data_IF_361967732706
#
_entry.id   IF_361967732706
#
_cell.length_a   1.000
_cell.length_b   1.000
_cell.length_c   1.000
_cell.angle_alpha   90.00
_cell.angle_beta   90.00
_cell.angle_gamma   90.00
#
_symmetry.space_group_name_H-M   'P 1'
#
loop_
_entity.id
_entity.type
_entity.pdbx_description
1 polymer ?
#
# COMPACT_ATOMS: atom_id res chain seq x y z
N UNK A 1 11.53 4.18 11.96
CA UNK A 1 12.14 5.24 11.12
C UNK A 1 10.65 5.84 10.76
N UNK A 2 9.36 5.36 10.28
CA UNK A 2 8.50 5.59 9.82
C UNK A 2 7.89 7.49 10.52
N UNK A 3 7.48 6.65 11.52
CA UNK A 3 6.86 7.50 12.33
C UNK A 3 8.33 9.39 12.71
N UNK A 4 8.97 8.58 12.46
CA UNK A 4 10.01 10.04 12.42
C UNK A 4 9.87 11.05 10.81
N UNK A 5 9.80 10.46 10.02
CA UNK A 5 9.82 10.82 9.25
C UNK A 5 9.00 11.65 8.72
N UNK A 6 7.79 10.88 9.05
CA UNK A 6 6.41 12.12 9.25
C UNK A 6 6.75 13.53 10.27
N UNK A 7 7.79 13.44 10.72
CA UNK A 7 7.89 14.75 11.74
C UNK A 7 8.91 15.59 11.17
N UNK A 8 9.51 14.75 9.97
CA UNK A 8 10.66 15.75 9.71
C UNK A 8 11.08 15.72 8.08
N UNK A 9 10.15 16.22 7.26
CA UNK A 9 10.44 15.73 5.65
C UNK A 9 11.42 15.25 5.15
N UNK A 10 12.99 16.00 5.65
CA UNK A 10 14.05 15.89 5.07
C UNK A 10 14.54 14.65 4.95
N UNK A 11 13.90 13.66 6.30
CA UNK A 11 14.10 12.36 6.51
C UNK A 11 13.83 11.58 5.69
N UNK A 12 12.48 11.87 4.22
CA UNK A 12 12.16 11.10 3.73
C UNK A 12 12.47 9.94 2.54
N UNK A 13 13.35 10.78 2.30
CA UNK A 13 14.51 9.91 1.11
C UNK A 13 15.27 8.72 2.04
N UNK A 14 15.69 9.47 2.76
CA UNK A 14 16.79 7.75 3.26
C UNK A 14 15.69 7.08 4.36
N UNK A 15 14.97 7.06 4.52
CA UNK A 15 13.95 5.71 5.37
C UNK A 15 13.19 5.54 3.80
N UNK A 16 12.79 6.03 3.02
CA UNK A 16 12.68 5.84 2.05
C UNK A 16 13.59 4.23 1.27
N UNK A 17 14.92 5.21 1.03
CA UNK A 17 15.42 4.13 0.83
C UNK A 17 16.10 3.03 1.66
N UNK A 18 16.13 3.15 2.68
CA UNK A 18 16.74 2.64 3.66
C UNK A 18 15.32 1.24 3.86
N UNK A 19 14.64 1.48 3.95
CA UNK A 19 13.05 0.98 3.44
C UNK A 19 12.90 -0.33 2.64
N UNK A 20 13.04 0.34 1.43
CA UNK A 20 13.33 -0.36 -0.26
C UNK A 20 14.32 -1.70 -0.03
N UNK A 21 15.49 -0.79 0.71
CA UNK A 21 16.21 -1.78 0.28
C UNK A 21 16.31 -3.42 1.52
N UNK A 22 15.57 -2.96 2.87
CA UNK A 22 15.31 -3.78 3.38
C UNK A 22 14.64 -4.95 3.01
N UNK A 23 13.27 -4.34 2.19
CA UNK A 23 12.62 -5.87 2.26
C UNK A 23 12.51 -6.04 0.78
N UNK A 24 13.96 -6.05 -0.02
CA UNK A 24 14.55 -6.79 -1.27
C UNK A 24 14.88 -8.06 -0.79
N UNK A 25 15.03 -8.50 0.30
CA UNK A 25 15.66 -9.72 0.81
C UNK A 25 14.75 -10.42 1.76
N UNK A 26 13.40 -9.34 2.67
CA UNK A 26 12.64 -9.98 3.54
C UNK A 26 11.64 -11.02 2.83
N UNK A 27 11.34 -11.90 3.65
CA UNK A 27 10.82 -13.22 4.00
C UNK A 27 9.35 -12.75 4.29
N UNK A 28 8.31 -11.56 4.89
CA UNK A 28 7.45 -10.88 5.59
C UNK A 28 6.56 -10.40 5.32
N UNK A 29 5.69 -11.55 4.02
CA UNK A 29 4.96 -10.53 3.62
C UNK A 29 4.03 -9.46 3.97
N UNK A 30 3.62 -9.29 5.25
CA UNK A 30 2.95 -8.54 5.75
C UNK A 30 3.90 -7.19 6.13
N UNK A 31 5.28 -7.11 6.05
CA UNK A 31 5.81 -6.22 6.36
C UNK A 31 6.06 -5.65 4.82
N UNK A 32 6.35 -6.28 3.92
CA UNK A 32 6.26 -5.74 2.59
C UNK A 32 5.20 -5.07 2.12
N UNK A 33 4.30 -5.56 2.52
CA UNK A 33 2.75 -4.69 1.84
C UNK A 33 3.06 -3.63 2.77
N UNK A 34 3.27 -3.17 3.61
CA UNK A 34 3.01 -2.11 4.68
C UNK A 34 4.16 -1.23 3.91
N UNK A 35 5.24 -1.58 3.50
CA UNK A 35 6.71 -0.45 3.14
C UNK A 35 6.37 -0.46 1.60
N UNK A 36 5.40 -1.07 0.88
CA UNK A 36 4.95 -0.76 -0.10
C UNK A 36 3.92 0.16 -0.41
N UNK A 37 3.25 0.26 0.81
CA UNK A 37 2.02 0.84 0.93
C UNK A 37 2.79 2.21 1.44
N UNK A 38 3.68 2.46 2.16
CA UNK A 38 4.51 3.26 2.45
C UNK A 38 5.10 4.06 1.41
N UNK A 39 5.63 3.79 0.84
CA UNK A 39 5.96 3.45 -0.78
C UNK A 39 5.23 4.43 -1.66
N UNK A 40 3.88 4.12 -1.81
CA UNK A 40 3.09 4.82 -2.45
C UNK A 40 2.35 5.94 -2.32
N UNK A 41 2.75 6.44 -0.75
CA UNK A 41 2.22 7.71 -0.03
C UNK A 41 3.83 8.81 0.10
N UNK A 42 5.00 8.24 0.00
CA UNK A 42 5.98 8.94 0.43
C UNK A 42 7.00 9.57 -0.80
N UNK A 43 7.05 8.33 -1.68
CA UNK A 43 7.86 8.33 -3.01
C UNK A 43 7.74 9.49 -3.65
N UNK A 44 6.32 10.47 -3.81
CA UNK A 44 5.78 11.22 -4.23
C UNK A 44 6.45 12.89 -3.75
N UNK A 45 6.82 12.90 -2.52
CA UNK A 45 7.92 13.72 -1.77
C UNK A 45 8.91 13.67 -1.75
N UNK A 46 9.73 12.11 -2.39
CA UNK A 46 11.09 12.64 -2.74
C UNK A 46 11.31 13.46 -3.77
N UNK A 47 13.20 13.75 -3.54
CA UNK A 47 13.52 14.34 -5.01
C UNK A 47 13.80 14.06 -5.99
N UNK A 48 13.59 12.63 -6.08
CA UNK A 48 13.38 11.63 -7.49
C UNK A 48 12.61 10.55 -7.19
N UNK A 49 10.67 10.47 -7.28
CA UNK A 49 10.53 9.54 -7.29
C UNK A 49 10.66 8.07 -8.30
N UNK A 50 10.92 8.59 -9.42
CA UNK A 50 11.81 7.62 -10.26
C UNK A 50 12.44 5.78 -9.79
N UNK A 51 12.78 6.39 -8.64
CA UNK A 51 14.18 5.41 -8.28
C UNK A 51 13.54 4.89 -7.81
N UNK A 52 12.49 4.59 -6.74
CA UNK A 52 11.33 3.21 -6.52
C UNK A 52 10.94 2.49 -7.56
N UNK A 53 10.39 2.97 -8.48
CA UNK A 53 10.00 2.08 -9.78
C UNK A 53 10.49 0.82 -9.62
N UNK A 54 11.57 0.70 -9.75
CA UNK A 54 12.69 -0.71 -10.48
C UNK A 54 12.12 -1.64 -9.17
N UNK A 55 12.57 -0.94 -8.25
CA UNK A 55 12.09 -2.01 -6.67
C UNK A 55 10.48 -2.71 -6.49
N UNK A 56 9.58 -1.75 -6.65
CA UNK A 56 8.05 -1.71 -6.87
C UNK A 56 7.76 -3.13 -7.70
N UNK A 57 8.38 -2.89 -8.84
CA UNK A 57 8.24 -3.34 -10.29
C UNK A 57 9.08 -4.98 -10.18
N UNK A 58 10.03 -5.28 -9.50
CA UNK A 58 10.73 -6.21 -8.83
C UNK A 58 9.69 -7.12 -8.17
N UNK A 59 9.27 -6.43 -7.15
CA UNK A 59 7.83 -7.36 -6.38
C UNK A 59 6.88 -7.52 -7.21
N UNK A 60 6.53 -7.24 -8.52
CA UNK A 60 5.16 -7.63 -9.22
C UNK A 60 5.89 -8.91 -9.86
N UNK A 61 7.16 -9.23 -9.93
CA UNK A 61 7.30 -10.53 -10.70
C UNK A 61 8.02 -11.75 -9.71
N UNK A 62 8.19 -11.54 -8.35
CA UNK A 62 9.32 -12.06 -7.83
C UNK A 62 8.14 -13.26 -6.82
N UNK A 63 7.09 -12.62 -6.51
CA UNK A 63 6.06 -12.81 -5.53
C UNK A 63 4.45 -13.44 -5.19
N UNK A 64 4.03 -13.91 -4.17
CA UNK A 64 3.15 -14.12 -4.24
C UNK A 64 2.13 -12.97 -4.68
N UNK A 65 0.65 -13.62 -5.34
CA UNK A 65 -0.20 -12.83 -6.13
C UNK A 65 -0.32 -11.10 -5.31
N UNK A 66 -0.97 -11.56 -3.83
CA UNK A 66 -1.32 -10.80 -2.98
C UNK A 66 -0.16 -9.56 -2.88
N UNK A 67 0.93 -9.85 -2.81
CA UNK A 67 1.84 -8.79 -2.83
C UNK A 67 1.69 -8.02 -4.28
N UNK A 68 1.96 -8.88 -5.21
CA UNK A 68 2.05 -8.83 -6.19
C UNK A 68 0.79 -7.35 -6.56
N UNK A 69 -0.46 -7.53 -6.42
CA UNK A 69 -1.67 -6.80 -6.42
C UNK A 69 -1.29 -5.33 -5.49
N UNK A 70 -0.47 -5.77 -4.54
CA UNK A 70 -0.14 -4.57 -4.01
C UNK A 70 0.61 -3.73 -4.60
N UNK A 71 2.04 -4.32 -5.07
CA UNK A 71 2.79 -3.26 -5.92
C UNK A 71 2.54 -2.67 -7.36
N UNK A 72 1.15 -3.66 -7.69
CA UNK A 72 0.58 -2.65 -8.83
C UNK A 72 -0.66 -1.78 -8.57
N UNK A 73 -0.83 -1.49 -7.15
CA UNK A 73 -1.54 -0.33 -6.73
C UNK A 73 -0.53 0.65 -6.56
N UNK A 74 0.78 0.09 -5.34
CA UNK A 74 1.80 1.25 -4.98
C UNK A 74 1.72 1.80 -6.76
N UNK A 75 2.57 1.41 -8.08
CA UNK A 75 2.27 2.15 -8.94
C UNK A 75 1.71 2.70 -9.51
N UNK A 76 -0.05 2.46 -9.29
CA UNK A 76 -1.12 3.23 -9.57
C UNK A 76 -0.88 4.59 -9.01
N UNK A 77 -0.64 4.27 -7.68
CA UNK A 77 -0.71 5.40 -6.75
C UNK A 77 0.32 6.66 -7.18
N UNK A 78 1.03 6.45 -7.07
CA UNK A 78 2.66 7.00 -7.22
C UNK A 78 2.20 7.97 -9.03
N UNK A 79 1.49 6.87 -9.78
CA UNK A 79 1.33 7.64 -11.22
C UNK A 79 -0.23 8.64 -11.21
N UNK A 80 -0.39 8.12 -9.86
CA UNK A 80 -1.75 9.57 -9.75
C UNK A 80 -1.26 10.89 -9.25
N UNK A 81 0.03 10.77 -8.25
CA UNK A 81 1.18 11.43 -7.74
C UNK A 81 1.97 12.25 -8.67
N UNK A 82 2.34 11.48 -9.30
CA UNK A 82 3.23 12.21 -10.41
C UNK A 82 3.39 12.13 -11.39
N UNK A 83 2.53 13.13 -12.53
CA UNK A 83 2.06 13.04 -13.83
C UNK A 83 3.27 12.52 -14.46
N UNK A 84 4.39 13.45 -14.51
CA UNK A 84 5.45 12.98 -14.98
C UNK A 84 5.96 11.13 -15.45
N UNK A 85 5.35 10.67 -14.32
CA UNK A 85 6.00 9.00 -14.41
C UNK A 85 4.75 8.07 -15.03
N UNK A 86 3.72 8.88 -15.01
CA UNK A 86 2.34 8.43 -15.84
C UNK A 86 2.50 7.32 -16.82
N UNK A 87 3.31 7.91 -17.73
CA UNK A 87 3.81 7.09 -19.30
C UNK A 87 4.55 6.14 -19.21
N UNK A 88 5.22 6.08 -18.22
CA UNK A 88 6.62 4.95 -17.80
C UNK A 88 5.85 3.78 -16.50
N UNK A 89 5.07 4.06 -15.87
CA UNK A 89 4.35 3.69 -14.95
C UNK A 89 2.91 2.63 -15.58
N UNK A 90 2.31 3.32 -16.63
CA UNK A 90 1.54 2.57 -17.54
C UNK A 90 2.23 1.50 -18.31
N UNK A 91 3.23 1.40 -18.80
CA UNK A 91 3.86 0.69 -19.98
C UNK A 91 4.28 -0.40 -18.90
N UNK A 92 4.20 -0.48 -17.55
CA UNK A 92 4.56 -1.55 -16.60
C UNK A 92 3.57 -1.87 -15.88
N UNK A 93 2.20 -1.47 -15.57
CA UNK A 93 0.89 -1.89 -15.22
C UNK A 93 0.26 -2.52 -17.03
N UNK A 94 0.79 -1.98 -17.97
CA UNK A 94 0.37 -2.97 -19.34
C UNK A 94 0.85 -4.62 -19.14
N UNK A 95 2.00 -4.78 -18.60
CA UNK A 95 3.14 -5.85 -18.87
C UNK A 95 2.31 -6.96 -17.74
N UNK A 96 1.67 -6.18 -16.35
CA UNK A 96 1.12 -6.87 -15.27
C UNK A 96 -0.05 -7.54 -15.82
N UNK A 97 -0.55 -7.05 -17.15
CA UNK A 97 -2.09 -7.52 -17.47
C UNK A 97 -2.17 -8.65 -18.00
N UNK A 98 -0.95 -9.39 -18.00
CA UNK A 98 -0.71 -11.00 -18.42
C UNK A 98 -0.59 -12.16 -17.34
N UNK A 99 -0.89 -11.34 -16.59
CA UNK A 99 -0.16 -11.90 -14.79
C UNK A 99 -1.10 -13.70 -14.71
N UNK A 100 -0.59 -14.26 -14.47
CA UNK A 100 -1.43 -15.52 -14.16
C UNK A 100 -2.71 -15.50 -12.89
N UNK A 101 -2.42 -14.55 -12.15
CA UNK A 101 -3.26 -13.87 -10.75
C UNK A 101 -4.68 -12.96 -11.78
N UNK A 102 -6.00 -13.78 -11.27
CA UNK A 102 -7.37 -12.38 -12.16
C UNK A 102 -7.27 -11.58 -11.35
N UNK A 103 -6.79 -11.03 -9.78
CA UNK A 103 -6.90 -9.92 -9.14
C UNK A 103 -5.61 -8.97 -9.56
N UNK A 104 -4.41 -9.64 -9.79
CA UNK A 104 -3.44 -8.63 -10.47
C UNK A 104 -3.97 -7.97 -11.92
N UNK A 105 -4.01 -9.26 -12.47
CA UNK A 105 -4.68 -8.72 -13.93
C UNK A 105 -5.49 -7.40 -13.80
N UNK A 106 -6.82 -8.10 -13.18
CA UNK A 106 -7.94 -7.25 -13.69
C UNK A 106 -7.13 -5.42 -12.82
N UNK A 107 -6.55 -5.35 -11.82
CA UNK A 107 -5.84 -3.99 -11.04
C UNK A 107 -5.11 -3.05 -12.34
N UNK A 108 -4.09 -4.55 -12.60
CA UNK A 108 -3.19 -3.82 -13.79
C UNK A 108 -4.00 -3.22 -15.00
N UNK A 109 -5.24 -3.67 -15.21
CA UNK A 109 -6.13 -3.14 -16.52
C UNK A 109 -6.56 -2.04 -16.31
N UNK A 110 -7.22 -2.00 -15.04
CA UNK A 110 -8.35 -1.24 -14.57
C UNK A 110 -7.57 0.22 -14.48
N UNK A 111 -6.22 0.00 -13.47
CA UNK A 111 -5.66 1.26 -13.44
C UNK A 111 -5.10 1.74 -14.61
N UNK A 112 -3.95 0.80 -15.58
CA UNK A 112 -3.67 1.24 -16.57
C UNK A 112 -4.41 2.42 -17.88
N UNK A 113 -6.04 1.75 -17.88
CA UNK A 113 -7.15 2.44 -17.94
C UNK A 113 -7.46 3.60 -17.69
N UNK A 114 -7.92 3.76 -16.09
CA UNK A 114 -7.90 5.21 -15.35
C UNK A 114 -7.10 5.94 -16.23
N UNK A 115 -5.09 6.01 -16.04
CA UNK A 115 -4.59 6.77 -16.02
C UNK A 115 -4.36 6.92 -17.87
N UNK A 116 -4.85 6.67 -18.57
CA UNK A 116 -5.11 6.81 -19.80
C UNK A 116 -6.08 8.00 -20.19
N UNK A 117 -7.24 7.77 -19.53
CA UNK A 117 -8.02 9.20 -19.13
C UNK A 117 -7.33 10.28 -18.92
N UNK A 118 -6.87 10.67 -18.28
CA UNK A 118 -6.05 11.42 -17.36
C UNK A 118 -6.91 12.61 -17.12
N UNK A 119 -8.06 12.44 -16.59
CA UNK A 119 -9.03 12.80 -15.63
C UNK A 119 -8.42 12.78 -13.74
N UNK A 120 -7.91 13.87 -13.04
CA UNK A 120 -7.33 14.35 -12.16
C UNK A 120 -8.63 13.44 -11.25
N UNK A 121 -10.16 13.99 -11.08
CA UNK A 121 -10.85 13.56 -10.78
C UNK A 121 -11.01 12.57 -10.02
N UNK A 122 -11.48 11.60 -10.95
CA UNK A 122 -11.70 10.47 -11.32
C UNK A 122 -10.12 9.68 -10.87
N UNK A 123 -8.72 9.91 -11.04
CA UNK A 123 -8.06 9.04 -10.61
C UNK A 123 -7.79 9.45 -9.38
N UNK A 124 -8.03 10.80 -8.25
CA UNK A 124 -8.19 10.85 -7.28
C UNK A 124 -9.07 9.70 -6.86
N UNK A 125 -10.28 10.15 -6.93
CA UNK A 125 -11.81 9.33 -6.69
C UNK A 125 -11.25 7.83 -6.50
N UNK A 126 -10.64 6.94 -7.85
CA UNK A 126 -10.65 5.80 -7.85
C UNK A 126 -9.63 5.30 -7.47
N UNK A 127 -8.29 5.97 -7.23
CA UNK A 127 -7.04 5.46 -6.70
C UNK A 127 -6.73 5.85 -5.62
N UNK A 128 -6.90 7.02 -4.88
CA UNK A 128 -6.56 7.04 -3.63
C UNK A 128 -7.17 7.40 -2.77
N UNK A 129 -8.76 7.72 -3.11
CA UNK A 129 -9.80 7.71 -1.85
C UNK A 129 -10.15 6.43 -1.31
N UNK A 130 -10.70 5.28 -2.80
CA UNK A 130 -10.59 4.34 -2.03
C UNK A 130 -9.89 3.56 -1.32
N UNK A 131 -8.72 3.48 -1.19
CA UNK A 131 -7.44 2.87 0.03
C UNK A 131 -8.26 4.16 1.36
N UNK A 132 -8.39 4.94 1.58
CA UNK A 132 -8.83 5.47 2.68
C UNK A 132 -10.43 5.56 3.12
N UNK A 133 -10.92 4.89 2.54
CA UNK A 133 -12.37 4.38 2.81
C UNK A 133 -12.03 3.27 3.61
N UNK A 134 -11.39 2.08 2.73
CA UNK A 134 -10.83 1.10 3.08
C UNK A 134 -10.37 0.99 4.68
N UNK A 135 -9.31 2.01 4.86
CA UNK A 135 -8.41 2.03 5.95
C UNK A 135 -9.66 2.57 7.24
N UNK A 136 -10.22 3.68 6.98
CA UNK A 136 -10.87 3.87 7.87
C UNK A 136 -12.32 2.63 8.42
N UNK A 137 -12.54 2.03 7.43
CA UNK A 137 -13.41 0.76 7.57
C UNK A 137 -12.69 -0.11 8.43
N UNK A 138 -11.30 -0.72 7.98
CA UNK A 138 -10.02 -1.30 8.95
C UNK A 138 -10.72 -0.79 10.45
N UNK A 139 -9.79 0.26 10.56
CA UNK A 139 -9.58 0.77 11.89
C UNK A 139 -10.91 0.90 12.30
N UNK A 140 -12.09 1.27 12.07
CA UNK A 140 -13.23 1.18 12.78
C UNK A 140 -13.82 -0.36 13.21
N UNK A 141 -13.55 -1.60 11.98
CA UNK A 141 -13.66 -3.31 12.59
C UNK A 141 -12.41 -3.47 14.01
N UNK A 142 -11.38 -2.95 13.74
CA UNK A 142 -10.47 -2.93 14.40
C UNK A 142 -10.97 -2.39 16.49
N UNK A 143 -11.02 -1.62 15.78
CA UNK A 143 -11.59 -0.45 17.33
C UNK A 143 -12.86 -1.35 17.48
N UNK A 144 -13.90 -2.01 17.15
CA UNK A 144 -14.60 -2.66 17.13
C UNK A 144 -14.58 -3.74 17.96
N UNK A 145 -13.62 -4.85 17.70
CA UNK A 145 -12.41 -6.03 17.95
C UNK A 145 -11.82 -5.79 19.19
N UNK A 146 -11.45 -4.47 19.54
CA UNK A 146 -11.03 -4.26 20.95
C UNK A 146 -11.76 -3.36 22.29
N UNK A 147 -13.09 -3.27 21.69
CA UNK A 147 -14.34 -3.10 22.34
C UNK A 147 -14.82 -4.42 23.15
N UNK A 148 -15.36 -5.60 22.38
CA UNK A 148 -15.61 -6.88 22.41
C UNK A 148 -14.68 -7.52 23.74
N UNK A 149 -13.16 -7.56 23.02
CA UNK A 149 -12.54 -7.95 24.49
C UNK A 149 -12.16 -7.16 25.42
N UNK A 150 -12.52 -6.04 25.83
CA UNK A 150 -12.62 -6.07 27.30
C UNK A 150 -13.94 -5.87 27.99
N UNK A 151 -14.98 -5.96 27.01
CA UNK A 151 -16.05 -7.13 27.97
C UNK A 151 -16.17 -8.22 28.36
N UNK A 152 -15.33 -8.67 27.62
CA UNK A 152 -15.23 -10.34 28.25
C UNK A 152 -13.92 -10.16 29.35
N UNK A 153 -13.40 -9.48 29.40
CA UNK A 153 -12.25 -9.69 30.27
C UNK A 153 -13.22 -8.85 31.73
N UNK A 154 -14.23 -8.18 32.08
CA UNK A 154 -14.99 -7.81 32.87
C UNK A 154 -15.65 -8.75 33.47
N UNK A 155 -16.19 -9.93 33.01
CA UNK A 155 -17.43 -10.95 33.42
C UNK A 155 -16.43 -12.00 34.04
N UNK A 156 -15.37 -12.26 34.65
CA UNK A 156 -14.50 -13.44 34.73
C UNK A 156 -14.67 -13.46 36.29
N UNK A 157 -14.98 -11.95 37.31
CA UNK A 157 -14.52 -11.91 38.64
C UNK A 157 -15.46 -12.42 39.37
N UNK A 158 -16.16 -13.53 39.41
CA UNK A 158 -17.44 -13.57 40.22
C UNK A 158 -17.77 -14.99 40.52
N UNK A 159 -16.77 -15.49 41.81
CA UNK A 159 -16.78 -16.95 41.82
C UNK A 159 -16.64 -17.44 42.96
N UNK A 160 -16.70 -17.29 43.96
CA UNK A 160 -16.10 -17.11 45.55
C UNK A 160 -16.67 -17.11 46.80
N UNK A 161 -17.04 -18.50 47.12
CA UNK A 161 -17.51 -18.17 48.59
C UNK A 161 -19.12 -18.96 48.92
N UNK A 162 -19.57 -20.16 48.63
CA UNK A 162 -20.12 -20.40 49.88
C UNK A 162 -20.14 -21.95 50.37
N UNK A 163 -19.72 -22.85 51.19
CA UNK A 163 -19.64 -23.94 51.88
C UNK A 163 -18.67 -24.36 52.25
#
# INVERSE_FOLDING_TARGET
MMHLAAVQPMLIDPTLNHLVEFIDDCELTRLMKKVLSYVADEAPHTSDPRRYLRYIYNHVTLEEAELRAVAVTTLAKIACRVPPLRKSIRVLLRRCSNDSDDEVRDRALFYSALLARRDKHLLTEMIENVTEEVKKERAQVALSSLSHLSTSAASGGGGGGDG
#
